data_IF_199534596395
#
_entry.id   IF_199534596395
#
_cell.length_a   1.000
_cell.length_b   1.000
_cell.length_c   1.000
_cell.angle_alpha   90.00
_cell.angle_beta   90.00
_cell.angle_gamma   90.00
#
_symmetry.space_group_name_H-M   'P 1'
#
loop_
_entity.id
_entity.type
_entity.pdbx_description
1 polymer ?
#
# COMPACT_ATOMS: atom_id res chain seq x y z
N UNK A 1 8.69 -3.97 27.38
CA UNK A 1 7.17 -3.65 26.95
C UNK A 1 7.06 -2.48 26.08
N UNK A 2 6.72 -3.29 24.86
CA UNK A 2 6.64 -2.09 23.69
C UNK A 2 5.58 -1.81 22.90
N UNK A 3 5.57 -0.35 22.60
CA UNK A 3 3.84 -0.28 22.33
C UNK A 3 3.85 -0.25 20.86
N UNK A 4 2.78 -0.67 20.67
CA UNK A 4 2.05 -1.25 18.88
C UNK A 4 1.87 -0.43 18.60
N UNK A 5 1.74 1.01 18.78
CA UNK A 5 1.67 2.45 18.29
C UNK A 5 2.41 2.79 16.91
N UNK A 6 3.45 2.39 17.09
CA UNK A 6 4.71 2.86 16.68
C UNK A 6 4.51 2.57 14.98
N UNK A 7 3.30 1.71 14.25
CA UNK A 7 3.39 1.65 13.06
C UNK A 7 1.94 2.00 12.08
N UNK A 8 1.21 3.25 13.21
CA UNK A 8 0.31 3.98 12.32
C UNK A 8 0.74 5.17 11.45
N UNK A 9 0.66 4.90 9.89
CA UNK A 9 0.68 5.64 8.93
C UNK A 9 -0.65 6.56 8.89
N UNK A 10 -0.07 8.23 9.44
CA UNK A 10 -1.26 9.03 9.07
C UNK A 10 -2.15 9.11 8.15
N UNK A 11 -3.95 8.87 8.39
CA UNK A 11 -4.42 8.83 7.46
C UNK A 11 -4.82 10.43 7.06
N UNK A 12 -4.02 10.28 5.23
CA UNK A 12 -3.77 11.56 4.64
C UNK A 12 -5.27 11.75 3.84
N UNK A 13 -5.44 13.18 3.73
CA UNK A 13 -6.40 13.71 3.64
C UNK A 13 -6.29 13.54 1.19
N UNK A 14 -7.65 13.60 0.73
CA UNK A 14 -8.25 13.20 -0.30
C UNK A 14 -7.76 14.37 -1.14
N UNK A 15 -6.68 14.83 -1.49
CA UNK A 15 -6.21 15.59 -2.31
C UNK A 15 -4.99 16.08 -2.08
N UNK A 16 -4.04 15.67 -2.81
CA UNK A 16 -2.08 15.77 -2.71
C UNK A 16 -1.53 15.02 -4.46
N UNK A 17 -0.17 15.25 -4.15
CA UNK A 17 0.28 14.91 -5.36
C UNK A 17 1.05 13.21 -4.78
N UNK A 18 0.20 12.29 -5.88
CA UNK A 18 1.12 10.52 -5.33
C UNK A 18 2.10 10.33 -6.34
N UNK A 19 3.10 9.86 -6.02
CA UNK A 19 4.82 9.25 -6.80
C UNK A 19 3.91 7.80 -6.63
N UNK A 20 4.37 7.35 -7.84
CA UNK A 20 4.22 5.85 -8.29
C UNK A 20 4.95 5.47 -8.97
N UNK A 21 5.52 4.20 -7.79
CA UNK A 21 6.34 3.17 -7.98
C UNK A 21 5.84 2.38 -9.26
N UNK A 22 6.77 2.06 -10.56
CA UNK A 22 6.53 1.37 -11.54
C UNK A 22 7.73 0.46 -11.32
N UNK A 23 7.45 -1.00 -12.11
CA UNK A 23 8.41 -2.07 -12.65
C UNK A 23 9.05 -1.64 -13.86
N UNK A 24 10.34 -2.38 -14.34
CA UNK A 24 10.38 -2.31 -15.87
C UNK A 24 9.80 -2.36 -16.81
N UNK A 25 8.42 -3.15 -16.66
CA UNK A 25 7.44 -3.25 -17.81
C UNK A 25 6.31 -2.47 -17.50
N UNK A 26 6.20 -1.37 -16.68
CA UNK A 26 5.42 0.34 -16.55
C UNK A 26 4.39 -0.16 -15.76
N UNK A 27 4.22 -1.57 -15.01
CA UNK A 27 3.29 -2.13 -13.94
C UNK A 27 3.43 -1.38 -12.69
N UNK A 28 2.57 -0.81 -11.87
CA UNK A 28 2.59 0.24 -10.72
C UNK A 28 2.16 -0.75 -9.60
N UNK A 29 3.56 -0.63 -8.62
CA UNK A 29 3.56 -1.84 -7.63
C UNK A 29 3.71 -1.10 -6.30
N UNK A 30 3.31 0.11 -6.13
CA UNK A 30 3.19 1.04 -5.00
C UNK A 30 3.22 2.92 -5.29
N UNK A 31 2.21 3.23 -4.72
CA UNK A 31 2.03 4.54 -4.70
C UNK A 31 1.95 5.39 -3.28
N UNK A 32 2.93 5.84 -3.37
CA UNK A 32 3.31 6.71 -2.07
C UNK A 32 2.84 8.31 -2.15
N UNK A 33 2.78 8.75 -0.99
CA UNK A 33 2.28 10.84 -1.01
C UNK A 33 3.43 11.35 -1.00
N UNK A 34 2.94 12.56 -0.68
CA UNK A 34 3.79 13.51 -0.31
C UNK A 34 4.86 13.98 0.46
N UNK A 35 4.38 13.00 1.62
CA UNK A 35 5.51 12.46 3.01
C UNK A 35 6.49 10.92 3.01
N UNK A 36 6.05 10.32 2.15
CA UNK A 36 7.10 8.98 1.26
C UNK A 36 6.39 8.00 1.98
N UNK A 37 5.25 7.94 2.61
CA UNK A 37 4.71 7.02 2.93
C UNK A 37 3.58 6.27 2.12
N UNK A 38 3.71 4.92 1.56
CA UNK A 38 2.84 4.08 0.97
C UNK A 38 1.83 4.08 1.58
N UNK A 39 0.59 4.36 0.38
CA UNK A 39 -0.57 4.55 0.97
C UNK A 39 -1.35 3.38 -0.27
N UNK A 40 -1.07 2.71 -1.17
CA UNK A 40 -1.32 1.40 -2.03
C UNK A 40 0.13 0.67 -2.60
N UNK A 41 -0.39 -0.89 -2.36
CA UNK A 41 0.26 -1.46 -3.09
C UNK A 41 -0.21 -2.46 -4.40
N UNK A 42 0.28 -2.77 -5.13
CA UNK A 42 -0.51 -3.32 -6.04
C UNK A 42 0.73 -4.47 -6.50
N UNK A 43 0.56 -5.74 -6.61
CA UNK A 43 1.28 -6.69 -7.06
C UNK A 43 0.21 -7.32 -8.12
N UNK A 44 1.30 -7.74 -9.34
CA UNK A 44 0.41 -8.58 -10.80
C UNK A 44 1.34 -9.63 -11.15
N UNK A 45 0.78 -10.38 -11.21
CA UNK A 45 1.11 -11.84 -12.13
C UNK A 45 1.97 -11.77 -13.66
N UNK A 46 2.98 -12.44 -13.67
CA UNK A 46 3.68 -12.50 -14.87
C UNK A 46 2.93 -12.09 -16.17
N UNK A 47 2.05 -11.94 -16.46
CA UNK A 47 0.76 -11.48 -17.53
C UNK A 47 -0.34 -10.24 -17.01
N UNK A 48 0.44 -9.60 -15.94
CA UNK A 48 -0.19 -8.44 -15.95
C UNK A 48 -1.74 -8.21 -15.28
N UNK A 49 -2.39 -9.48 -14.07
CA UNK A 49 -3.24 -9.55 -13.60
C UNK A 49 -3.22 -9.36 -11.91
N UNK A 50 -3.78 -8.33 -11.39
CA UNK A 50 -3.80 -8.00 -10.12
C UNK A 50 -4.00 -9.36 -9.39
N UNK A 51 -3.13 -9.91 -8.09
CA UNK A 51 -3.20 -10.58 -7.07
C UNK A 51 -3.62 -10.27 -6.46
N UNK A 52 -4.94 -10.34 -6.20
CA UNK A 52 -5.65 -10.60 -4.97
C UNK A 52 -5.54 -10.49 -3.25
N UNK A 53 -6.28 -9.89 -2.53
CA UNK A 53 -5.94 -10.17 -1.24
C UNK A 53 -6.03 -12.09 -0.41
N UNK A 54 -5.39 -12.39 0.30
CA UNK A 54 -5.20 -13.44 0.40
C UNK A 54 -4.37 -14.40 0.31
N UNK A 55 -3.63 -13.79 -1.34
CA UNK A 55 -2.73 -14.65 -1.22
C UNK A 55 -1.21 -14.50 -1.02
N UNK A 56 -0.44 -14.91 -0.36
CA UNK A 56 0.66 -14.92 0.79
C UNK A 56 0.40 -13.98 1.62
N UNK A 57 1.58 -13.08 2.04
CA UNK A 57 0.99 -12.04 3.35
C UNK A 57 0.19 -11.05 3.09
N UNK A 58 -0.64 -10.46 2.16
CA UNK A 58 -1.75 -9.50 1.73
C UNK A 58 -2.51 -9.93 2.05
N UNK A 59 -2.90 -8.83 3.28
CA UNK A 59 -3.82 -8.56 4.26
C UNK A 59 -4.25 -7.24 4.05
N UNK A 60 -5.95 -7.13 3.69
CA UNK A 60 -6.56 -5.73 4.24
C UNK A 60 -6.24 -5.35 5.25
N UNK A 61 -6.30 -4.32 5.72
CA UNK A 61 -6.58 -3.61 7.42
C UNK A 61 -7.44 -4.35 7.78
N UNK A 62 -7.67 -5.33 8.99
CA UNK A 62 -8.87 -5.17 9.62
C UNK A 62 -9.15 -3.80 10.79
N UNK A 63 -9.78 -3.24 10.33
CA UNK A 63 -10.98 -2.33 10.34
C UNK A 63 -11.79 -2.56 11.89
N UNK A 64 -10.87 -3.35 12.33
CA UNK A 64 -11.47 -3.48 14.03
C UNK A 64 -11.32 -2.20 14.83
N UNK A 65 -12.90 -1.75 14.64
CA UNK A 65 -12.56 -0.19 15.78
C UNK A 65 -12.90 -0.81 17.25
N UNK A 66 -12.36 -0.46 18.51
CA UNK A 66 -12.36 -0.54 19.41
C UNK A 66 -12.43 -2.12 20.40
#
# INVERSE_FOLDING_TARGET
MFREDEYSVPAEGAGGVKYIQQDWQGSVRAVANSNGHVVARTDHQAFGEEIGVGVGLRKVKETGDP
#
